data_IF_417038421780
#
_entry.id   IF_417038421780
#
_cell.length_a   1.000
_cell.length_b   1.000
_cell.length_c   1.000
_cell.angle_alpha   90.00
_cell.angle_beta   90.00
_cell.angle_gamma   90.00
#
_symmetry.space_group_name_H-M   'P 1'
#
loop_
_entity.id
_entity.type
_entity.pdbx_description
1 polymer ?
#
# COMPACT_ATOMS: atom_id res chain seq x y z
N UNK A 1 -11.08 9.49 19.47
CA UNK A 1 -11.06 8.06 20.53
C UNK A 1 -11.39 9.42 21.36
N UNK A 2 -12.03 9.11 22.41
CA UNK A 2 -12.23 9.74 23.46
C UNK A 2 -11.83 9.21 24.56
N UNK A 3 -11.03 9.83 25.63
CA UNK A 3 -10.58 9.24 26.74
C UNK A 3 -11.18 10.03 28.13
N UNK A 4 -11.27 9.10 28.88
CA UNK A 4 -12.14 9.68 30.02
C UNK A 4 -11.49 9.64 31.39
N UNK A 5 -11.28 10.50 32.10
CA UNK A 5 -10.58 10.64 33.60
C UNK A 5 -11.48 10.87 34.71
N UNK A 6 -11.00 9.86 35.82
CA UNK A 6 -12.38 9.99 37.06
C UNK A 6 -11.57 11.18 37.81
N UNK A 7 -10.39 11.92 37.44
CA UNK A 7 -9.74 12.40 38.54
C UNK A 7 -9.00 13.27 37.37
N UNK A 8 -8.26 14.44 37.41
CA UNK A 8 -7.43 15.32 36.50
C UNK A 8 -5.69 14.96 36.20
N UNK A 9 -5.83 14.45 35.68
CA UNK A 9 -4.09 14.30 35.18
C UNK A 9 -3.49 15.27 34.93
N UNK A 10 -2.13 14.87 35.18
CA UNK A 10 -0.95 15.70 34.82
C UNK A 10 -1.18 16.16 33.09
N UNK A 11 -0.42 16.99 32.77
CA UNK A 11 -0.24 17.08 31.16
C UNK A 11 0.25 15.92 30.56
N UNK A 12 1.66 15.03 31.42
CA UNK A 12 2.54 14.15 30.85
C UNK A 12 1.66 12.81 31.25
N UNK A 13 0.61 12.54 32.40
CA UNK A 13 -0.42 11.51 32.57
C UNK A 13 -1.61 10.86 31.64
N UNK A 14 -1.37 12.54 30.95
CA UNK A 14 -2.76 12.56 29.56
C UNK A 14 -2.08 12.35 28.39
N UNK A 15 -0.83 12.54 28.11
CA UNK A 15 -0.04 12.16 26.88
C UNK A 15 0.41 10.74 27.24
N UNK A 16 0.80 10.54 28.24
CA UNK A 16 0.64 8.63 28.25
C UNK A 16 -0.42 8.26 28.11
N UNK A 17 -1.51 8.26 28.68
CA UNK A 17 -2.83 7.48 28.47
C UNK A 17 -3.27 7.95 26.78
N UNK A 18 -3.02 8.75 26.14
CA UNK A 18 -3.09 8.89 25.15
C UNK A 18 -2.07 8.33 24.36
N UNK A 19 -0.99 7.74 24.34
CA UNK A 19 0.32 7.38 23.81
C UNK A 19 0.18 5.85 24.40
N UNK A 20 -0.24 5.19 25.27
CA UNK A 20 -1.29 4.16 26.01
C UNK A 20 -2.53 4.03 25.10
N UNK A 21 -3.25 4.26 24.76
CA UNK A 21 -4.14 4.60 24.20
C UNK A 21 -4.10 3.92 22.41
N UNK A 22 -3.11 4.87 22.09
CA UNK A 22 -2.48 4.42 21.01
C UNK A 22 -1.14 4.25 20.96
N UNK A 23 -1.09 3.40 21.40
CA UNK A 23 0.47 2.57 21.70
C UNK A 23 1.62 2.66 21.08
N UNK A 24 1.68 3.42 20.05
CA UNK A 24 2.33 3.29 19.40
C UNK A 24 2.35 5.01 18.61
N UNK A 25 1.92 5.88 18.91
CA UNK A 25 1.86 7.47 18.26
C UNK A 25 2.52 7.99 19.38
N UNK A 26 3.10 8.81 19.61
CA UNK A 26 3.45 10.34 20.72
C UNK A 26 2.43 11.13 20.70
N UNK A 27 1.75 11.66 21.66
CA UNK A 27 0.51 12.38 21.95
C UNK A 27 1.27 13.68 20.93
N UNK A 28 2.10 14.37 20.72
CA UNK A 28 2.46 15.31 19.29
C UNK A 28 1.80 14.87 18.24
N UNK A 29 1.49 13.65 17.97
CA UNK A 29 0.74 13.11 16.58
C UNK A 29 -0.60 13.68 16.72
N UNK A 30 -1.51 14.17 17.72
CA UNK A 30 -2.77 13.95 17.46
C UNK A 30 -3.13 15.46 18.41
N UNK A 31 -4.21 16.36 17.74
CA UNK A 31 -5.18 17.05 18.07
C UNK A 31 -5.64 16.98 19.46
N UNK A 32 -5.27 17.22 20.77
CA UNK A 32 -5.76 17.13 21.60
C UNK A 32 -7.07 18.26 22.10
N UNK A 33 -8.25 17.86 22.33
CA UNK A 33 -9.10 18.48 22.32
C UNK A 33 -10.26 18.30 23.54
N UNK A 34 -10.77 19.35 24.13
CA UNK A 34 -12.08 19.25 24.57
C UNK A 34 -13.22 20.56 24.37
N UNK A 35 -14.25 19.83 23.90
CA UNK A 35 -15.47 20.78 22.83
C UNK A 35 -14.58 21.33 21.92
N UNK A 36 -14.53 22.78 21.72
CA UNK A 36 -13.86 23.39 20.97
C UNK A 36 -12.54 23.74 21.30
N UNK A 37 -12.16 23.24 22.82
CA UNK A 37 -10.82 23.48 22.83
C UNK A 37 -9.81 23.30 22.65
N UNK A 38 -9.02 23.59 21.95
CA UNK A 38 -6.99 22.84 21.81
C UNK A 38 -6.11 22.55 23.05
N UNK A 39 -6.19 21.68 23.11
CA UNK A 39 -4.94 21.22 24.34
C UNK A 39 -3.62 20.99 23.93
N UNK A 40 -2.41 21.59 24.98
CA UNK A 40 -1.31 21.35 24.78
C UNK A 40 -0.77 22.16 26.41
N UNK A 41 0.31 21.68 26.08
CA UNK A 41 1.18 21.88 27.66
C UNK A 41 1.02 23.59 28.04
N UNK A 42 0.33 24.39 27.49
CA UNK A 42 0.29 25.85 27.89
C UNK A 42 -1.25 26.06 28.76
N UNK A 43 -2.12 25.29 27.64
CA UNK A 43 -3.29 25.72 27.66
C UNK A 43 -4.25 24.73 29.02
N UNK A 44 -3.42 23.38 29.28
CA UNK A 44 -3.80 22.56 30.00
C UNK A 44 -3.56 22.73 31.53
N UNK A 45 -3.39 23.38 32.14
CA UNK A 45 -2.91 23.71 33.78
C UNK A 45 -4.21 24.32 33.44
N UNK A 46 -4.77 25.62 32.50
CA UNK A 46 -5.57 26.25 32.96
C UNK A 46 -6.96 25.79 32.82
N UNK A 47 -6.85 24.76 31.97
CA UNK A 47 -8.16 23.54 31.94
C UNK A 47 -8.75 22.80 32.60
N UNK A 48 -7.38 21.96 33.16
CA UNK A 48 -7.58 21.40 34.32
C UNK A 48 -7.57 21.65 35.70
N UNK A 49 -7.63 22.94 35.94
CA UNK A 49 -7.87 23.08 37.51
C UNK A 49 -9.16 23.43 37.79
N UNK A 50 -9.49 22.86 39.03
CA UNK A 50 -10.55 22.38 40.30
C UNK A 50 -11.88 21.31 38.94
N UNK A 51 -11.65 21.05 38.03
CA UNK A 51 -12.23 19.67 37.58
C UNK A 51 -12.21 18.17 38.32
N UNK A 52 -13.13 17.71 38.68
CA UNK A 52 -13.33 16.31 38.90
C UNK A 52 -13.53 15.21 37.74
N UNK A 53 -13.88 15.52 36.85
CA UNK A 53 -13.72 14.77 35.65
C UNK A 53 -13.87 15.36 34.21
N UNK A 54 -13.11 14.51 33.31
CA UNK A 54 -13.38 15.17 32.14
C UNK A 54 -12.90 13.85 30.69
N UNK A 55 -13.52 14.66 29.74
CA UNK A 55 -13.82 13.86 28.42
C UNK A 55 -12.55 14.46 27.63
N UNK A 56 -11.49 13.78 27.12
CA UNK A 56 -10.59 14.85 25.95
C UNK A 56 -10.47 13.78 24.49
N UNK A 57 -11.12 14.18 23.36
CA UNK A 57 -11.25 14.15 22.33
C UNK A 57 -9.81 13.86 21.80
N UNK A 58 -9.57 12.82 21.45
CA UNK A 58 -8.02 12.83 20.39
C UNK A 58 -8.56 12.10 19.25
N UNK A 59 -7.81 13.47 17.86
CA UNK A 59 -7.92 13.44 16.85
C UNK A 59 -6.68 13.36 15.83
N UNK A 60 -6.79 12.47 14.92
CA UNK A 60 -5.16 12.10 14.31
C UNK A 60 -4.82 13.26 13.44
N UNK A 61 -3.93 13.36 13.53
CA UNK A 61 -3.50 14.83 12.09
C UNK A 61 -3.40 13.90 11.06
N UNK A 62 -3.45 12.86 11.35
CA UNK A 62 -3.08 12.26 9.75
C UNK A 62 -4.16 12.14 8.43
N UNK A 63 -3.69 12.49 7.72
CA UNK A 63 -4.44 12.96 6.45
C UNK A 63 -4.82 11.68 5.39
N UNK A 64 -6.14 11.75 4.66
CA UNK A 64 -6.20 10.85 3.88
C UNK A 64 -5.01 10.79 2.64
N UNK A 65 -4.94 9.41 2.01
CA UNK A 65 -3.38 9.59 0.79
C UNK A 65 -4.12 9.96 -0.31
N UNK A 66 -5.21 10.14 -0.44
CA UNK A 66 -5.69 11.18 -1.73
C UNK A 66 -5.08 12.44 -1.37
N UNK A 67 -5.36 13.21 -0.22
CA UNK A 67 -4.37 14.24 -0.23
C UNK A 67 -3.03 15.04 -0.38
N UNK A 68 -2.43 13.64 -0.47
CA UNK A 68 -0.83 14.04 -1.19
C UNK A 68 -0.80 14.08 -2.38
N UNK A 69 -0.41 15.31 -2.78
CA UNK A 69 0.39 15.91 -4.45
C UNK A 69 1.46 14.85 -4.66
N UNK A 70 1.51 14.93 -6.00
CA UNK A 70 3.15 14.69 -6.11
C UNK A 70 4.40 14.63 -5.65
N UNK A 71 4.53 16.13 -5.82
CA UNK A 71 5.93 16.97 -5.20
C UNK A 71 5.60 16.52 -3.37
N UNK A 72 4.81 15.82 -3.07
CA UNK A 72 5.16 15.68 -1.94
C UNK A 72 5.77 14.04 -1.47
N UNK A 73 6.14 13.59 -2.06
CA UNK A 73 6.30 11.92 -2.54
C UNK A 73 7.79 11.79 -1.48
N UNK A 74 9.07 12.45 -2.28
CA UNK A 74 9.92 12.59 -1.90
C UNK A 74 10.33 12.93 -0.44
N UNK A 75 9.54 14.09 0.55
CA UNK A 75 9.24 14.66 1.54
C UNK A 75 8.99 13.43 2.57
N UNK A 76 7.66 13.07 1.82
CA UNK A 76 7.19 11.96 2.81
C UNK A 76 7.98 11.01 3.01
N UNK A 77 8.59 10.40 1.98
CA UNK A 77 9.81 8.81 2.31
C UNK A 77 10.99 9.35 2.67
N UNK A 78 11.33 10.74 2.91
CA UNK A 78 12.74 11.00 3.34
C UNK A 78 14.03 11.11 2.27
N UNK A 79 13.13 11.02 1.38
CA UNK A 79 14.29 11.03 0.32
C UNK A 79 14.67 12.28 -0.53
N UNK A 80 15.60 12.02 -1.38
CA UNK A 80 16.06 13.08 -2.02
C UNK A 80 15.87 12.80 -3.52
N UNK A 81 15.49 13.95 -4.33
CA UNK A 81 15.12 13.75 -5.59
C UNK A 81 15.76 13.33 -6.70
N UNK A 82 16.30 11.92 -6.77
CA UNK A 82 17.22 11.28 -7.85
C UNK A 82 16.37 10.81 -9.03
N UNK A 83 15.72 10.95 -9.74
CA UNK A 83 15.22 10.70 -11.13
C UNK A 83 16.49 9.84 -11.51
N UNK A 84 17.38 8.67 -11.21
CA UNK A 84 18.11 7.89 -11.84
C UNK A 84 17.46 7.22 -13.12
N UNK A 85 17.05 8.12 -14.39
CA UNK A 85 17.43 6.99 -15.23
C UNK A 85 18.51 6.34 -15.68
N UNK A 86 18.64 4.89 -15.74
CA UNK A 86 19.53 4.07 -15.22
C UNK A 86 20.41 4.17 -14.09
N UNK A 87 19.72 2.84 -13.27
CA UNK A 87 20.57 1.85 -12.23
C UNK A 87 20.97 0.91 -13.20
N UNK A 88 22.18 0.78 -13.24
CA UNK A 88 22.48 -0.70 -13.77
C UNK A 88 21.90 -1.86 -13.05
N UNK A 89 20.89 -1.89 -12.02
CA UNK A 89 20.35 -2.46 -10.92
C UNK A 89 18.88 -2.49 -12.30
N UNK A 90 18.70 -3.18 -12.97
CA UNK A 90 17.94 -3.07 -14.07
C UNK A 90 17.04 -4.33 -12.90
N UNK A 91 15.83 -4.42 -12.93
CA UNK A 91 15.05 -5.42 -12.16
C UNK A 91 15.58 -6.66 -12.63
N UNK A 92 15.93 -7.69 -11.96
CA UNK A 92 16.40 -8.25 -13.36
C UNK A 92 14.83 -9.93 -13.18
N UNK A 93 14.56 -9.79 -14.42
CA UNK A 93 12.82 -10.37 -14.69
C UNK A 93 13.60 -12.00 -13.85
N UNK A 94 12.87 -12.57 -13.49
CA UNK A 94 13.32 -14.22 -12.82
C UNK A 94 12.84 -14.87 -14.57
N UNK A 95 13.97 -15.70 -14.41
CA UNK A 95 13.93 -16.75 -15.88
C UNK A 95 12.55 -17.42 -15.62
N UNK A 96 11.69 -16.93 -16.48
CA UNK A 96 9.98 -17.58 -16.47
C UNK A 96 10.52 -18.86 -17.48
N UNK A 97 10.06 -20.03 -16.67
CA UNK A 97 9.54 -21.49 -17.47
C UNK A 97 8.21 -21.82 -17.29
N UNK A 98 7.27 -22.44 -18.33
CA UNK A 98 5.62 -22.78 -18.57
C UNK A 98 5.99 -24.01 -18.04
N UNK A 99 6.47 -24.91 -18.00
CA UNK A 99 7.12 -26.01 -17.30
C UNK A 99 7.01 -26.16 -16.06
N UNK A 100 7.94 -25.10 -15.33
CA UNK A 100 7.55 -25.01 -13.95
C UNK A 100 6.66 -25.81 -12.92
N UNK A 101 6.81 -26.45 -12.13
CA UNK A 101 5.96 -27.27 -11.60
C UNK A 101 5.25 -26.46 -10.49
N UNK A 102 4.39 -26.49 -9.73
CA UNK A 102 3.62 -25.73 -8.85
C UNK A 102 3.78 -26.82 -7.81
N UNK A 103 3.28 -26.49 -6.56
CA UNK A 103 3.01 -26.90 -5.14
C UNK A 103 2.02 -28.03 -5.84
N UNK A 104 1.69 -29.53 -5.01
CA UNK A 104 1.13 -30.44 -5.25
C UNK A 104 -0.58 -29.68 -4.54
N UNK A 105 -0.17 -29.37 -3.70
CA UNK A 105 -1.87 -28.10 -2.98
C UNK A 105 -2.34 -27.90 -3.88
N UNK A 106 -1.66 -27.03 -4.92
CA UNK A 106 -2.67 -26.13 -6.10
C UNK A 106 -3.50 -27.12 -7.03
N UNK A 107 -2.90 -28.21 -7.30
CA UNK A 107 -3.15 -28.95 -8.36
C UNK A 107 -4.62 -30.02 -7.70
N UNK A 108 -4.41 -29.89 -6.44
CA UNK A 108 -5.50 -30.34 -5.77
C UNK A 108 -6.58 -29.80 -5.02
N UNK A 109 -6.39 -28.61 -4.79
CA UNK A 109 -7.46 -27.12 -4.91
C UNK A 109 -7.89 -26.73 -6.17
N UNK A 110 -6.89 -26.47 -6.92
CA UNK A 110 -7.18 -25.51 -8.37
C UNK A 110 -7.01 -26.35 -9.91
N UNK A 111 -6.49 -27.12 -9.53
CA UNK A 111 -6.31 -28.17 -10.93
C UNK A 111 -5.06 -27.20 -11.93
N UNK A 112 -4.35 -26.62 -11.25
CA UNK A 112 -3.01 -26.12 -11.52
C UNK A 112 -2.01 -27.33 -11.19
N UNK A 113 -0.73 -27.19 -12.44
CA UNK A 113 0.27 -28.20 -12.41
C UNK A 113 1.35 -27.66 -12.23
N UNK A 114 1.23 -26.36 -13.35
CA UNK A 114 2.46 -25.70 -13.98
C UNK A 114 2.40 -24.00 -13.59
N UNK A 115 3.29 -23.35 -14.38
CA UNK A 115 3.62 -21.79 -14.08
C UNK A 115 2.42 -21.15 -15.66
N UNK A 116 2.67 -22.37 -16.42
CA UNK A 116 1.65 -21.75 -17.78
C UNK A 116 0.54 -22.37 -17.56
N UNK A 117 -0.11 -22.53 -16.43
CA UNK A 117 -1.60 -22.89 -16.14
C UNK A 117 -1.66 -21.73 -15.38
N UNK A 118 -1.31 -21.23 -14.65
CA UNK A 118 -1.56 -19.85 -14.12
C UNK A 118 -1.77 -18.73 -15.15
N UNK A 119 -0.33 -18.35 -15.81
CA UNK A 119 -0.22 -17.97 -16.99
C UNK A 119 -1.86 -17.72 -18.10
N UNK A 120 -2.18 -19.10 -18.28
CA UNK A 120 -3.14 -19.23 -18.71
C UNK A 120 -4.43 -18.95 -18.44
N UNK A 121 -4.62 -19.04 -17.39
CA UNK A 121 -6.04 -19.10 -16.32
C UNK A 121 -5.90 -17.27 -16.38
N UNK A 122 -4.94 -16.73 -15.96
CA UNK A 122 -4.78 -15.21 -15.95
C UNK A 122 -5.68 -14.85 -17.04
N UNK A 123 -4.90 -15.57 -18.51
CA UNK A 123 -4.85 -14.58 -19.89
C UNK A 123 -6.57 -14.75 -20.21
N UNK A 124 -7.43 -15.88 -19.53
CA UNK A 124 -8.35 -16.55 -19.91
C UNK A 124 -9.61 -15.13 -18.88
N UNK A 125 -8.67 -15.14 -17.97
CA UNK A 125 -9.62 -14.43 -17.08
C UNK A 125 -9.95 -12.94 -17.17
N UNK A 126 -8.53 -12.42 -17.79
CA UNK A 126 -8.76 -10.91 -18.89
C UNK A 126 -9.14 -10.87 -19.67
N UNK A 127 -9.39 -11.84 -20.53
CA UNK A 127 -9.65 -12.06 -21.67
C UNK A 127 -11.63 -11.81 -21.64
N UNK A 128 -12.13 -12.93 -20.84
CA UNK A 128 -13.70 -12.86 -19.90
C UNK A 128 -13.87 -11.41 -19.79
N UNK A 129 -13.15 -10.51 -19.14
CA UNK A 129 -13.13 -9.25 -18.69
C UNK A 129 -13.58 -8.36 -19.60
N UNK A 130 -12.42 -8.57 -20.49
CA UNK A 130 -12.89 -7.36 -21.72
C UNK A 130 -14.10 -7.79 -22.53
N UNK A 131 -14.40 -8.89 -22.51
CA UNK A 131 -15.00 -9.65 -23.34
C UNK A 131 -16.95 -9.08 -22.85
N UNK A 132 -17.09 -8.59 -21.95
CA UNK A 132 -18.10 -7.82 -20.79
C UNK A 132 -18.35 -7.13 -20.75
N UNK A 133 -16.98 -5.72 -20.53
CA UNK A 133 -16.95 -4.60 -20.92
C UNK A 133 -17.17 -4.04 -22.38
N UNK A 134 -16.91 -2.92 -22.71
CA UNK A 134 -16.29 -2.06 -23.23
C UNK A 134 -14.92 -2.26 -23.29
N UNK A 135 -14.45 -1.30 -24.38
CA UNK A 135 -13.07 -1.36 -24.46
C UNK A 135 -12.18 -0.51 -23.24
N UNK A 136 -11.21 -2.03 -22.69
CA UNK A 136 -10.76 -1.50 -21.31
C UNK A 136 -10.44 0.17 -20.90
N UNK A 137 -9.67 0.77 -22.01
CA UNK A 137 -9.81 2.29 -22.11
C UNK A 137 -10.70 2.95 -21.99
N UNK A 138 -12.46 2.30 -21.58
CA UNK A 138 -13.00 3.10 -21.55
C UNK A 138 -14.23 2.98 -20.54
N UNK A 139 -13.33 2.01 -19.67
CA UNK A 139 -14.11 2.04 -18.27
C UNK A 139 -14.32 3.53 -17.71
N UNK A 140 -15.24 3.97 -17.15
CA UNK A 140 -15.33 4.80 -16.76
C UNK A 140 -15.34 4.56 -14.83
N UNK A 141 -15.52 3.70 -14.45
CA UNK A 141 -15.58 2.87 -12.98
C UNK A 141 -14.55 2.84 -12.55
N UNK A 142 -13.97 2.76 -11.83
CA UNK A 142 -12.75 2.22 -11.06
C UNK A 142 -13.23 0.68 -10.50
N UNK A 143 -14.37 0.12 -10.18
CA UNK A 143 -14.30 -1.15 -9.84
C UNK A 143 -13.67 -2.23 -11.21
N UNK A 144 -14.38 -1.49 -12.12
CA UNK A 144 -14.02 -2.17 -13.34
C UNK A 144 -13.02 -2.08 -13.79
N UNK A 145 -12.09 -1.28 -13.48
CA UNK A 145 -10.31 -1.31 -13.34
C UNK A 145 -9.80 -2.17 -12.69
N UNK A 146 -10.04 -2.30 -11.17
CA UNK A 146 -9.44 -3.06 -10.15
C UNK A 146 -10.10 -4.48 -10.51
N UNK A 147 -10.85 -4.56 -11.77
CA UNK A 147 -11.25 -6.37 -12.18
C UNK A 147 -10.03 -6.85 -12.79
N UNK A 148 -8.97 -5.77 -13.60
CA UNK A 148 -7.92 -5.75 -14.35
C UNK A 148 -6.39 -6.03 -13.39
N UNK A 149 -6.69 -5.22 -12.40
CA UNK A 149 -5.35 -5.32 -11.71
C UNK A 149 -5.26 -6.80 -10.92
N UNK A 150 -6.66 -6.88 -10.45
CA UNK A 150 -6.82 -8.14 -9.61
C UNK A 150 -6.02 -9.75 -10.54
N UNK A 151 -6.49 -9.67 -11.44
CA UNK A 151 -6.09 -11.43 -11.90
C UNK A 151 -4.57 -11.48 -12.05
N UNK A 152 -3.66 -10.21 -12.14
CA UNK A 152 -2.12 -10.07 -12.49
C UNK A 152 -1.88 -10.21 -11.41
N UNK A 153 -2.22 -9.80 -10.29
CA UNK A 153 -1.72 -9.80 -8.54
C UNK A 153 -1.84 -10.75 -7.89
N UNK A 154 -2.75 -11.73 -8.11
CA UNK A 154 -3.13 -12.98 -7.29
C UNK A 154 -2.51 -14.12 -8.58
N UNK A 155 -2.10 -13.86 -9.65
CA UNK A 155 -1.21 -14.51 -10.72
C UNK A 155 0.39 -14.92 -10.15
N UNK A 156 0.54 -13.18 -10.30
CA UNK A 156 1.95 -13.28 -9.41
C UNK A 156 2.59 -13.41 -8.07
N UNK A 157 1.07 -13.22 -7.00
CA UNK A 157 1.38 -14.40 -5.86
C UNK A 157 1.58 -15.38 -6.17
N UNK A 158 0.65 -16.09 -6.73
CA UNK A 158 0.64 -17.65 -7.06
C UNK A 158 1.72 -18.12 -7.73
N UNK A 159 2.33 -17.40 -8.41
CA UNK A 159 3.55 -17.50 -9.06
C UNK A 159 4.92 -17.79 -7.68
N UNK A 160 4.83 -16.21 -7.09
CA UNK A 160 5.69 -16.25 -5.91
C UNK A 160 5.71 -17.24 -5.01
N UNK A 161 4.70 -18.25 -4.72
CA UNK A 161 4.39 -19.01 -3.60
C UNK A 161 4.03 -18.59 -2.09
N UNK A 162 4.82 -17.85 -1.69
CA UNK A 162 4.60 -17.47 -0.49
C UNK A 162 4.33 -15.80 -0.34
N UNK A 163 3.49 -15.48 -0.58
CA UNK A 163 2.79 -14.25 -0.98
C UNK A 163 1.60 -13.95 -1.25
N UNK A 164 1.06 -13.77 -0.22
CA UNK A 164 -0.94 -13.33 -0.35
C UNK A 164 -0.89 -11.67 -1.01
N UNK A 165 -2.17 -11.69 -1.25
CA UNK A 165 -2.61 -10.41 -1.66
C UNK A 165 -3.86 -9.80 -0.66
N UNK A 166 -3.98 -8.96 -0.27
CA UNK A 166 -4.89 -8.46 0.18
C UNK A 166 -5.68 -7.28 -0.43
N UNK A 167 -6.88 -7.42 -0.58
CA UNK A 167 -7.47 -5.96 -1.03
C UNK A 167 -8.21 -5.08 -0.15
N UNK A 168 -7.79 -3.37 -0.23
CA UNK A 168 -8.75 -2.83 0.56
C UNK A 168 -7.99 -2.54 2.64
N UNK A 169 -6.60 -2.88 2.33
CA UNK A 169 -6.27 -2.67 3.27
C UNK A 169 -6.26 -1.46 3.78
N UNK A 170 -6.68 -1.46 4.94
CA UNK A 170 -6.56 -0.31 6.13
C UNK A 170 -5.50 -0.29 7.14
N UNK A 171 -5.03 1.06 6.48
CA UNK A 171 -3.39 1.72 7.02
C UNK A 171 -3.75 2.70 7.55
N UNK A 172 -3.03 3.04 8.90
CA UNK A 172 -2.69 4.12 9.51
C UNK A 172 -1.07 4.56 9.82
N UNK A 173 -0.51 5.53 9.45
CA UNK A 173 0.66 5.98 9.52
C UNK A 173 0.55 6.94 10.43
N UNK A 174 1.35 7.73 11.03
CA UNK A 174 1.39 8.83 11.97
C UNK A 174 0.71 10.20 10.95
N UNK A 175 1.54 10.65 9.63
CA UNK A 175 1.34 11.49 8.56
C UNK A 175 -0.02 11.34 7.80
N UNK A 176 -0.03 9.63 7.26
CA UNK A 176 -1.20 9.67 6.29
C UNK A 176 -2.17 8.33 6.68
N UNK A 177 -3.31 7.85 6.20
CA UNK A 177 -4.17 7.27 6.16
C UNK A 177 -5.39 6.58 5.48
N UNK A 178 -5.84 5.66 5.07
CA UNK A 178 -6.31 5.24 4.42
C UNK A 178 -6.91 3.79 3.52
N UNK A 179 -7.55 3.51 2.82
CA UNK A 179 -7.75 2.04 2.45
C UNK A 179 -6.17 1.93 1.19
N UNK A 180 -5.57 0.98 0.84
CA UNK A 180 -4.65 0.56 -0.03
C UNK A 180 -5.20 -0.18 -0.74
N UNK A 181 -5.44 0.26 -2.46
CA UNK A 181 -6.28 -0.39 -3.19
C UNK A 181 -5.58 -2.42 -3.34
N UNK A 182 -4.55 -2.42 -3.30
CA UNK A 182 -4.16 -3.86 -2.86
C UNK A 182 -2.74 -3.61 -2.33
N UNK A 183 -2.95 -4.79 -1.53
CA UNK A 183 -0.85 -5.09 -0.78
C UNK A 183 -0.27 -6.23 -1.26
N UNK A 184 0.24 -6.69 -1.37
CA UNK A 184 1.11 -7.95 -1.36
C UNK A 184 2.17 -8.47 -0.13
N UNK A 185 1.71 -9.05 0.28
CA UNK A 185 2.59 -10.03 1.88
C UNK A 185 3.27 -10.71 1.84
N UNK A 186 4.49 -10.47 2.27
CA UNK A 186 5.10 -11.69 2.28
C UNK A 186 5.16 -11.93 3.80
N UNK A 187 4.73 -13.36 4.15
CA UNK A 187 3.83 -13.19 5.87
C UNK A 187 3.33 -12.42 6.35
N UNK A 188 3.26 -11.58 7.10
CA UNK A 188 2.86 -10.37 7.53
C UNK A 188 3.48 -8.84 6.65
N UNK A 189 4.32 -8.73 6.61
CA UNK A 189 5.06 -7.69 5.59
C UNK A 189 4.84 -7.13 4.77
N UNK A 190 4.00 -6.22 4.34
CA UNK A 190 3.42 -5.01 3.10
C UNK A 190 4.95 -4.52 2.11
N UNK A 191 5.19 -6.12 1.11
CA UNK A 191 6.42 -5.92 0.28
C UNK A 191 5.77 -5.10 -0.91
N UNK A 192 5.04 -5.18 -1.58
CA UNK A 192 4.31 -4.07 -2.49
C UNK A 192 3.03 -3.52 -1.82
N UNK A 193 2.91 -2.26 -2.65
CA UNK A 193 1.61 -1.72 -2.48
C UNK A 193 1.30 -1.07 -3.62
N UNK A 194 -0.37 -1.10 -4.26
CA UNK A 194 -0.35 -1.15 -5.63
C UNK A 194 -1.54 -0.18 -5.16
N UNK A 195 -1.82 0.52 -6.45
CA UNK A 195 -2.56 1.95 -6.35
C UNK A 195 -3.09 1.91 -7.47
N UNK A 196 -4.85 1.72 -7.60
CA UNK A 196 -5.31 1.66 -8.77
C UNK A 196 -5.95 2.93 -9.44
N UNK A 197 -5.94 3.57 -11.01
CA UNK A 197 -6.36 4.89 -11.04
C UNK A 197 -6.99 4.71 -12.65
N UNK A 198 -8.16 5.15 -12.77
CA UNK A 198 -8.84 5.08 -14.02
C UNK A 198 -8.71 5.71 -14.73
N UNK A 199 -7.53 6.80 -15.30
CA UNK A 199 -7.28 7.24 -16.38
C UNK A 199 -6.07 8.56 -16.36
N UNK A 200 -5.96 8.65 -15.15
CA UNK A 200 -5.27 10.24 -14.42
C UNK A 200 -3.84 9.95 -15.31
N UNK A 201 -2.83 10.60 -15.32
CA UNK A 201 -1.34 10.46 -15.51
C UNK A 201 -0.90 10.40 -13.87
N UNK A 202 -0.74 8.39 -14.55
CA UNK A 202 -0.39 7.95 -13.17
C UNK A 202 0.71 8.81 -11.49
N UNK A 203 1.59 8.82 -12.77
CA UNK A 203 2.42 9.78 -11.98
C UNK A 203 2.26 11.09 -11.20
N UNK A 204 0.81 11.41 -11.44
CA UNK A 204 0.49 12.70 -10.26
C UNK A 204 -0.17 12.31 -9.01
N UNK A 205 -0.03 10.75 -8.97
CA UNK A 205 -0.50 10.27 -7.79
C UNK A 205 0.48 9.70 -6.79
N UNK A 206 1.70 9.96 -7.58
CA UNK A 206 2.96 9.24 -6.65
C UNK A 206 2.96 9.58 -5.36
N UNK A 207 2.74 10.92 -4.76
CA UNK A 207 2.39 11.38 -3.40
C UNK A 207 1.87 10.60 -2.56
N UNK A 208 0.41 9.98 -3.05
CA UNK A 208 -0.42 9.04 -2.53
C UNK A 208 0.33 7.93 -2.08
N UNK A 209 0.88 7.04 -3.34
CA UNK A 209 1.50 6.12 -3.16
C UNK A 209 2.72 5.92 -2.43
N UNK A 210 3.23 6.79 -2.19
CA UNK A 210 4.01 7.16 -0.95
C UNK A 210 3.69 6.99 0.01
N UNK A 211 2.57 7.96 0.45
CA UNK A 211 2.03 7.99 1.91
C UNK A 211 1.40 6.94 1.95
N UNK A 212 1.40 5.65 1.06
CA UNK A 212 0.52 4.32 1.55
C UNK A 212 2.01 3.42 1.96
N UNK A 213 3.30 3.87 0.76
CA UNK A 213 3.97 3.30 1.42
C UNK A 213 4.98 3.10 2.81
N UNK A 214 4.82 4.64 2.89
CA UNK A 214 5.33 5.13 4.22
C UNK A 214 4.27 4.45 5.34
N UNK A 215 3.14 4.63 5.56
CA UNK A 215 2.19 4.11 6.78
C UNK A 215 2.02 2.99 6.53
N UNK A 216 2.08 1.78 5.32
CA UNK A 216 2.82 0.25 5.52
C UNK A 216 3.91 -0.20 6.15
N UNK A 217 4.55 0.70 5.82
CA UNK A 217 5.88 0.44 6.38
C UNK A 217 5.97 0.36 7.99
N UNK A 218 5.36 1.95 8.39
CA UNK A 218 5.23 2.38 10.03
C UNK A 218 4.43 0.91 10.65
N UNK A 219 3.33 0.56 10.00
CA UNK A 219 2.84 -0.29 10.52
C UNK A 219 3.41 -1.64 10.52
N UNK A 220 4.32 -2.57 10.27
CA UNK A 220 4.25 -3.33 10.09
C UNK A 220 5.38 -3.12 11.58
N UNK A 221 6.54 -2.13 10.91
CA UNK A 221 7.11 -2.13 12.54
C UNK A 221 6.24 -2.02 13.78
N UNK A 222 5.13 -1.37 13.59
CA UNK A 222 4.62 -0.98 14.98
C UNK A 222 3.91 -2.37 15.54
N UNK A 223 3.06 -3.33 14.84
CA UNK A 223 2.41 -4.50 15.02
C UNK A 223 3.47 -5.53 15.69
N UNK A 224 4.91 -5.65 14.44
CA UNK A 224 5.19 -6.54 14.42
C UNK A 224 7.06 -6.94 14.98
N UNK A 225 7.41 -5.60 15.06
CA UNK A 225 8.39 -5.47 15.37
C UNK A 225 8.86 -4.25 17.15
N UNK A 226 7.64 -4.84 17.49
CA UNK A 226 7.73 -3.97 18.77
C UNK A 226 8.71 -3.63 19.80
N UNK A 227 9.09 -2.07 20.68
CA UNK A 227 8.91 -2.30 21.92
C UNK A 227 10.89 -1.76 22.28
N UNK A 228 11.57 -1.74 20.67
CA UNK A 228 12.74 -0.67 21.49
C UNK A 228 12.71 0.43 20.79
N UNK A 229 13.17 1.92 21.45
CA UNK A 229 13.15 2.99 20.98
C UNK A 229 14.42 3.30 20.31
N UNK A 230 15.22 2.39 20.07
CA UNK A 230 16.54 2.31 19.01
C UNK A 230 16.61 1.21 17.62
N UNK A 231 15.60 0.38 17.43
CA UNK A 231 15.97 -0.28 16.15
C UNK A 231 15.33 0.26 14.92
N UNK A 232 15.32 1.65 14.49
CA UNK A 232 15.18 1.99 13.51
C UNK A 232 16.44 1.87 12.64
N UNK A 233 17.48 1.11 12.95
CA UNK A 233 18.93 0.77 12.09
C UNK A 233 18.77 -0.62 12.20
N UNK A 234 17.66 -1.76 12.54
CA UNK A 234 17.72 -3.19 11.94
C UNK A 234 17.80 -3.38 10.53
N UNK A 235 17.58 -4.56 10.40
CA UNK A 235 17.62 -5.18 9.03
C UNK A 235 16.73 -4.89 8.13
N UNK A 236 15.11 -4.87 9.13
CA UNK A 236 14.27 -4.08 7.96
C UNK A 236 14.27 -2.87 7.26
N UNK A 237 15.49 -1.77 7.88
CA UNK A 237 15.59 -0.79 7.55
C UNK A 237 16.47 -1.33 5.88
N UNK A 238 16.72 -1.70 5.75
CA UNK A 238 17.66 -2.63 4.43
C UNK A 238 16.28 -3.32 3.42
N UNK A 239 15.28 -3.65 4.25
CA UNK A 239 14.85 -4.20 3.03
C UNK A 239 13.46 -3.28 2.08
N UNK A 240 13.61 -3.25 0.56
CA UNK A 240 13.03 -2.49 0.04
C UNK A 240 11.27 -2.84 -0.25
N UNK A 241 10.84 -1.71 -0.17
CA UNK A 241 9.11 -1.85 -0.76
C UNK A 241 9.22 -1.41 -2.02
N UNK A 242 7.99 -1.93 -2.67
CA UNK A 242 7.28 -1.55 -3.67
C UNK A 242 6.18 -1.28 -4.00
N UNK A 243 6.03 0.02 -5.04
CA UNK A 243 4.85 0.65 -5.06
C UNK A 243 4.30 0.56 -6.54
N UNK A 244 2.93 0.48 -6.73
CA UNK A 244 3.13 0.04 -8.47
C UNK A 244 1.33 1.20 -8.41
N UNK A 245 1.71 1.95 -9.47
CA UNK A 245 0.52 2.54 -9.98
C UNK A 245 -0.14 1.99 -11.02
N UNK A 246 -1.46 1.84 -10.78
CA UNK A 246 -1.90 0.69 -12.32
C UNK A 246 -3.26 1.46 -12.74
N UNK A 247 -3.35 1.37 -13.89
CA UNK A 247 -4.49 1.13 -14.73
C UNK A 247 -4.86 0.13 -14.81
N UNK A 248 -4.68 -1.02 -14.48
CA UNK A 248 -5.33 -2.37 -15.20
C UNK A 248 -4.58 -2.77 -16.69
N UNK A 249 -3.91 -1.56 -17.43
CA UNK A 249 -3.44 -1.68 -18.87
C UNK A 249 -2.39 -1.19 -18.91
N UNK A 250 -1.67 -0.44 -17.77
CA UNK A 250 -0.56 0.64 -17.64
C UNK A 250 -0.08 0.06 -16.38
N UNK A 251 1.00 0.00 -15.91
CA UNK A 251 1.62 -0.45 -14.34
C UNK A 251 3.24 0.24 -14.98
N UNK A 252 3.17 1.19 -13.71
CA UNK A 252 4.45 1.90 -13.35
C UNK A 252 5.32 1.41 -12.14
N UNK A 253 6.28 0.47 -12.34
CA UNK A 253 6.61 0.47 -10.80
C UNK A 253 7.59 1.09 -10.19
N UNK A 254 7.71 1.45 -8.86
CA UNK A 254 8.66 1.68 -8.15
C UNK A 254 9.37 1.15 -7.22
N UNK A 255 10.42 1.42 -6.67
CA UNK A 255 11.29 0.74 -5.76
C UNK A 255 12.12 1.91 -4.36
N UNK A 256 10.98 1.81 -3.33
CA UNK A 256 11.79 2.48 -2.15
C UNK A 256 12.92 1.80 -1.32
N UNK A 257 14.19 2.65 -1.48
CA UNK A 257 15.01 1.88 -0.68
C UNK A 257 15.44 2.82 0.90
N UNK A 258 15.40 2.28 1.91
CA UNK A 258 15.16 3.44 3.10
C UNK A 258 16.74 3.43 3.45
N UNK A 259 17.53 2.25 2.99
CA UNK A 259 18.42 2.51 3.47
C UNK A 259 19.24 3.86 2.85
N UNK A 260 19.05 3.59 1.74
CA UNK A 260 19.88 4.40 0.80
C UNK A 260 19.46 5.89 0.86
N UNK A 261 18.00 5.99 1.14
CA UNK A 261 16.77 7.06 0.82
C UNK A 261 16.63 7.45 -0.42
N UNK A 262 16.57 6.10 -1.20
CA UNK A 262 15.80 6.29 -2.43
C UNK A 262 14.96 6.25 -3.24
N UNK A 263 14.32 6.53 -3.90
CA UNK A 263 12.78 6.09 -4.71
C UNK A 263 13.03 6.34 -5.83
N UNK A 264 12.83 5.41 -6.29
CA UNK A 264 13.05 4.89 -8.34
C UNK A 264 11.92 4.74 -8.86
N UNK A 265 11.70 5.13 -10.41
CA UNK A 265 10.69 4.46 -11.20
C UNK A 265 11.87 2.83 -11.46
N UNK A 266 11.34 1.93 -11.65
CA UNK A 266 12.32 0.89 -11.99
C UNK A 266 12.17 0.31 -13.65
N UNK A 267 10.27 0.36 -13.41
CA UNK A 267 10.06 -0.21 -14.69
C UNK A 267 8.18 0.29 -15.20
N UNK A 268 7.95 0.48 -16.16
CA UNK A 268 6.68 0.44 -17.08
C UNK A 268 6.20 -0.52 -17.74
N UNK A 269 5.16 -1.41 -17.81
CA UNK A 269 4.63 -2.40 -18.39
C UNK A 269 3.32 -2.12 -18.82
N UNK A 270 3.55 -2.46 -20.49
CA UNK A 270 1.79 -2.02 -20.56
C UNK A 270 0.99 -3.64 -21.08
N UNK A 271 -0.07 -3.59 -20.75
CA UNK A 271 -0.73 -5.06 -21.10
C UNK A 271 -1.32 -4.73 -22.59
N UNK A 272 -1.36 -5.13 -23.32
CA UNK A 272 -2.32 -5.19 -24.79
C UNK A 272 -3.41 -6.23 -24.56
N UNK A 273 -4.54 -5.50 -24.00
CA UNK A 273 -5.80 -5.89 -23.80
C UNK A 273 -6.38 -5.26 -24.81
N UNK A 274 -6.72 -6.37 -26.02
CA UNK A 274 -7.45 -6.13 -27.06
C UNK A 274 -9.23 -6.37 -26.81
N UNK A 275 -10.11 -5.59 -27.00
CA UNK A 275 -11.44 -6.09 -26.88
C UNK A 275 -11.99 -6.64 -28.02
N UNK A 276 -13.40 -7.11 -27.78
CA UNK A 276 -14.14 -8.47 -29.15
C UNK A 276 -13.33 -9.29 -29.49
N UNK A 277 -11.98 -9.53 -29.71
CA UNK A 277 -11.36 -10.96 -30.19
C UNK A 277 -11.93 -12.13 -29.79
N UNK A 278 -12.36 -12.76 -31.08
CA UNK A 278 -13.09 -13.76 -31.10
C UNK A 278 -12.32 -15.05 -30.54
N UNK A 279 -12.76 -16.22 -29.67
CA UNK A 279 -12.08 -16.86 -29.30
C UNK A 279 -11.09 -17.94 -30.43
N UNK A 280 -11.09 -17.92 -31.22
CA UNK A 280 -10.38 -18.25 -33.29
C UNK A 280 -9.31 -17.74 -33.28
N UNK A 281 -9.52 -15.84 -32.69
CA UNK A 281 -8.92 -15.06 -33.27
C UNK A 281 -7.61 -15.26 -32.34
N UNK A 282 -8.03 -14.97 -31.03
CA UNK A 282 -7.39 -15.46 -29.84
C UNK A 282 -6.36 -16.67 -29.68
N UNK A 283 -6.77 -18.05 -30.28
CA UNK A 283 -6.21 -19.45 -30.53
C UNK A 283 -5.58 -19.01 -31.61
N UNK A 284 -5.31 -18.12 -32.34
CA UNK A 284 -4.39 -17.69 -33.61
C UNK A 284 -3.17 -17.29 -32.92
N UNK A 285 -3.46 -16.13 -32.29
CA UNK A 285 -2.26 -15.38 -31.69
C UNK A 285 -1.56 -15.98 -30.84
N UNK A 286 -2.23 -17.02 -29.86
CA UNK A 286 -1.66 -17.92 -28.43
C UNK A 286 -1.01 -19.00 -28.96
N UNK A 287 -0.70 -19.35 -29.96
CA UNK A 287 -0.33 -20.54 -30.67
C UNK A 287 1.02 -19.97 -31.69
N UNK A 288 2.18 -20.38 -31.23
CA UNK A 288 3.43 -20.03 -32.15
C UNK A 288 3.43 -20.83 -33.38
#
# INVERSE_FOLDING_TARGET
VELQFNHTPTWEALCEAVEDTFFDMRAEDFILKTGKLRLDAETWPGFASGRKSMIVAVISIAKPFSSFPHEAAFKLLGTILEYVEEDDNEFQLAVYDNSTPLPPELDECVGMKTYGDVMSFVGKELALRCLRSRHPADHVKEASRRELISPILFGAATLSGDVTVEAELAVKGTVARGSIDYVLLFKYFNIVVVEGKLYEMLEQHLGQLAAEIRAAREQYTRIFLGKRKHEDEGEFSKVPSFGILATGTVYIFYKYMPDSKRFIKCSTMTLPLKHGIKAEEAAKEALP
#
